data_IF_237659137252
#
_entry.id   IF_237659137252
#
_cell.length_a   1.000
_cell.length_b   1.000
_cell.length_c   1.000
_cell.angle_alpha   90.00
_cell.angle_beta   90.00
_cell.angle_gamma   90.00
#
_symmetry.space_group_name_H-M   'P 1'
#
loop_
_entity.id
_entity.type
_entity.pdbx_description
1 polymer ?
#
# COMPACT_ATOMS: atom_id res chain seq x y z
N UNK A 1 -12.15 -33.77 34.44
CA UNK A 1 -10.70 -32.64 33.91
C UNK A 1 -11.43 -31.99 33.47
N UNK A 2 -11.91 -30.62 33.33
CA UNK A 2 -12.11 -29.22 32.53
C UNK A 2 -11.16 -28.20 33.19
N UNK A 3 -9.86 -28.28 33.60
CA UNK A 3 -9.15 -27.28 33.71
C UNK A 3 -8.23 -27.01 32.39
N UNK A 4 -8.46 -25.79 32.43
CA UNK A 4 -7.65 -24.87 31.26
C UNK A 4 -7.96 -24.49 30.09
N UNK A 5 -9.15 -23.55 29.94
CA UNK A 5 -9.42 -22.58 29.16
C UNK A 5 -9.20 -21.63 29.67
N UNK A 6 -8.09 -21.23 29.00
CA UNK A 6 -7.23 -19.96 29.27
C UNK A 6 -8.39 -18.88 28.65
N UNK A 7 -8.84 -18.13 29.08
CA UNK A 7 -9.76 -16.83 28.44
C UNK A 7 -8.35 -16.15 28.06
N UNK A 8 -8.08 -16.14 27.22
CA UNK A 8 -6.97 -14.71 26.26
C UNK A 8 -8.34 -13.78 26.19
N UNK A 9 -8.50 -13.21 27.30
CA UNK A 9 -9.36 -11.78 27.05
C UNK A 9 -8.56 -10.86 25.86
N UNK A 10 -9.25 -10.24 24.90
CA UNK A 10 -8.12 -9.74 24.60
C UNK A 10 -7.71 -7.85 25.19
N UNK A 11 -6.63 -7.43 24.55
CA UNK A 11 -6.24 -6.24 25.71
C UNK A 11 -6.49 -5.09 24.66
N UNK A 12 -7.51 -4.50 24.42
CA UNK A 12 -8.04 -3.50 23.66
C UNK A 12 -7.60 -2.09 24.07
N UNK A 13 -6.89 -2.01 25.03
CA UNK A 13 -6.41 -0.56 26.01
C UNK A 13 -5.50 0.20 24.85
N UNK A 14 -4.56 -0.52 23.68
CA UNK A 14 -4.19 0.33 22.32
C UNK A 14 -5.12 0.64 21.27
N UNK A 15 -6.26 -0.06 21.53
CA UNK A 15 -7.26 0.27 20.06
C UNK A 15 -8.25 0.75 20.14
N UNK A 16 -8.43 1.71 21.93
CA UNK A 16 -8.79 3.12 22.25
C UNK A 16 -8.10 4.16 21.29
N UNK A 17 -6.72 3.95 21.45
CA UNK A 17 -6.16 5.03 20.79
C UNK A 17 -6.05 4.96 19.75
N UNK A 18 -5.95 3.79 19.00
CA UNK A 18 -5.95 3.61 17.42
C UNK A 18 -7.60 4.03 16.69
N UNK A 19 -8.22 3.97 17.46
CA UNK A 19 -9.79 4.57 17.09
C UNK A 19 -9.86 5.48 17.14
N UNK A 20 -9.57 6.37 18.34
CA UNK A 20 -9.34 8.01 18.30
C UNK A 20 -8.64 8.86 16.62
N UNK A 21 -7.36 7.93 16.67
CA UNK A 21 -6.31 8.49 15.50
C UNK A 21 -7.70 8.18 14.10
N UNK A 22 -8.18 7.04 13.82
CA UNK A 22 -8.34 6.50 12.74
C UNK A 22 -10.22 7.12 12.46
N UNK A 23 -11.25 8.03 13.83
CA UNK A 23 -12.32 8.77 14.15
C UNK A 23 -11.41 10.42 13.89
N UNK A 24 -10.76 10.91 14.24
CA UNK A 24 -9.83 11.91 13.83
C UNK A 24 -9.53 12.75 12.28
N UNK A 25 -8.97 11.51 11.66
CA UNK A 25 -8.91 10.93 10.11
C UNK A 25 -7.25 11.45 10.46
N UNK A 26 -6.51 12.14 11.46
CA UNK A 26 -5.10 12.21 11.46
C UNK A 26 -4.56 10.80 11.06
N UNK A 27 -3.86 10.00 9.81
CA UNK A 27 -2.96 9.36 9.24
C UNK A 27 -1.63 9.87 10.31
N UNK A 28 -1.62 9.33 11.39
CA UNK A 28 -0.46 8.80 12.10
C UNK A 28 0.15 7.33 11.40
N UNK A 29 1.32 7.81 10.31
CA UNK A 29 2.07 6.81 9.47
C UNK A 29 2.33 5.60 10.80
N UNK A 30 2.06 4.42 10.60
CA UNK A 30 2.98 3.62 11.49
C UNK A 30 4.14 3.50 11.14
N UNK A 31 5.10 4.73 11.94
CA UNK A 31 6.75 4.85 11.70
C UNK A 31 6.73 3.58 12.94
N UNK A 32 6.83 2.42 12.26
CA UNK A 32 7.72 1.55 13.37
C UNK A 32 9.19 1.72 12.84
N UNK A 33 9.82 2.61 13.52
CA UNK A 33 11.58 2.50 13.98
C UNK A 33 11.91 3.88 14.32
N UNK A 34 12.26 4.30 15.43
CA UNK A 34 12.94 5.60 15.75
C UNK A 34 14.42 5.57 15.65
N UNK A 35 15.15 6.71 14.18
CA UNK A 35 16.47 6.22 14.42
C UNK A 35 16.85 7.30 13.18
N UNK A 36 16.21 7.61 12.40
CA UNK A 36 16.92 8.19 11.09
C UNK A 36 16.44 9.93 10.68
N UNK A 37 16.95 10.87 11.45
CA UNK A 37 16.46 12.64 11.52
C UNK A 37 17.77 12.74 10.31
N UNK A 38 17.29 13.20 9.39
CA UNK A 38 18.23 14.06 8.40
C UNK A 38 18.05 13.93 7.20
N UNK A 39 17.46 13.08 6.61
CA UNK A 39 16.94 13.47 4.91
C UNK A 39 15.69 12.48 4.73
N UNK A 40 14.92 12.00 5.74
CA UNK A 40 13.58 11.06 5.19
C UNK A 40 12.21 11.80 5.89
N UNK A 41 12.50 12.87 6.46
CA UNK A 41 11.21 14.39 6.41
C UNK A 41 10.59 14.18 5.60
N UNK A 42 11.70 14.89 4.74
CA UNK A 42 11.48 15.58 3.51
C UNK A 42 11.19 14.45 2.32
N UNK A 43 11.55 13.84 2.55
CA UNK A 43 11.71 12.52 1.59
C UNK A 43 10.17 11.74 1.88
N UNK A 44 9.76 11.73 3.11
CA UNK A 44 8.52 11.14 3.58
C UNK A 44 7.33 12.28 2.98
N UNK A 45 7.38 13.04 3.34
CA UNK A 45 6.95 14.17 3.15
C UNK A 45 6.36 14.46 1.77
N UNK A 46 7.56 14.14 0.93
CA UNK A 46 7.12 14.19 -1.24
C UNK A 46 6.39 13.08 -0.89
N UNK A 47 6.68 12.04 -0.50
CA UNK A 47 5.85 10.44 -0.94
C UNK A 47 4.82 10.79 -0.40
N UNK A 48 4.08 10.75 0.31
CA UNK A 48 3.01 11.22 0.93
C UNK A 48 1.72 12.63 0.43
N UNK A 49 2.79 13.94 0.13
CA UNK A 49 2.03 14.47 -1.07
C UNK A 49 1.91 14.26 -2.65
N UNK A 50 3.07 13.25 -2.77
CA UNK A 50 2.45 12.41 -4.52
C UNK A 50 1.43 11.58 -4.54
N UNK A 51 1.50 10.65 -3.28
CA UNK A 51 0.58 9.30 -2.98
C UNK A 51 -0.68 10.44 -2.89
N UNK A 52 -0.96 11.29 -1.86
CA UNK A 52 -2.19 11.76 -2.10
C UNK A 52 -2.23 12.26 -2.99
N UNK A 53 -1.55 13.55 -4.19
CA UNK A 53 -2.00 13.84 -5.47
C UNK A 53 -2.63 12.92 -6.31
N UNK A 54 -1.86 11.59 -6.48
CA UNK A 54 -2.08 10.81 -7.43
C UNK A 54 -3.70 9.82 -7.30
N UNK A 55 -4.21 9.55 -5.78
CA UNK A 55 -5.68 9.52 -5.26
C UNK A 55 -6.77 10.80 -6.20
N UNK A 56 -6.41 11.49 -5.57
CA UNK A 56 -6.78 12.73 -6.03
C UNK A 56 -7.18 12.88 -7.55
N UNK A 57 -5.95 12.59 -8.34
CA UNK A 57 -6.22 12.74 -10.09
C UNK A 57 -6.59 11.85 -10.37
N UNK A 58 -6.96 10.54 -10.28
CA UNK A 58 -7.63 9.14 -10.21
C UNK A 58 -8.56 9.97 -9.86
N UNK A 59 -9.42 9.91 -9.10
CA UNK A 59 -10.69 10.14 -8.35
C UNK A 59 -11.24 11.81 -9.70
N UNK A 60 -10.59 12.46 -10.10
CA UNK A 60 -10.74 13.40 -11.31
C UNK A 60 -10.43 12.94 -12.47
N UNK A 61 -10.39 11.88 -12.55
CA UNK A 61 -9.86 10.99 -13.74
C UNK A 61 -8.99 11.74 -15.24
N UNK A 62 -7.71 11.81 -14.31
CA UNK A 62 -6.47 12.40 -14.76
C UNK A 62 -5.41 11.34 -14.63
N UNK A 63 -6.02 10.25 -15.18
CA UNK A 63 -5.06 8.96 -14.89
C UNK A 63 -3.66 9.29 -15.63
N UNK A 64 -3.68 9.62 -16.73
CA UNK A 64 -2.13 10.03 -17.01
C UNK A 64 -1.08 10.63 -16.05
N UNK A 65 -1.60 11.75 -15.74
CA UNK A 65 -1.19 12.68 -14.37
C UNK A 65 -1.05 11.83 -12.93
N UNK A 66 -1.56 10.93 -12.57
CA UNK A 66 -1.66 9.78 -12.11
C UNK A 66 -0.50 8.60 -11.97
N UNK A 67 -0.65 8.15 -13.11
CA UNK A 67 0.11 7.47 -13.13
C UNK A 67 2.13 8.06 -13.40
N UNK A 68 2.05 9.41 -13.56
CA UNK A 68 2.73 10.45 -13.45
C UNK A 68 3.51 10.02 -11.43
N UNK A 69 2.40 10.91 -10.90
CA UNK A 69 2.92 10.48 -10.17
C UNK A 69 3.69 9.19 -9.27
N UNK A 70 2.73 7.93 -9.43
CA UNK A 70 3.09 6.91 -9.25
C UNK A 70 4.37 6.20 -9.78
N UNK A 71 4.56 6.66 -10.93
CA UNK A 71 6.12 5.86 -10.91
C UNK A 71 6.80 6.52 -10.35
N UNK A 72 7.19 8.33 -9.63
CA UNK A 72 7.78 8.83 -9.10
C UNK A 72 7.81 8.11 -7.80
N UNK A 73 6.45 7.88 -7.09
CA UNK A 73 6.25 7.22 -5.92
C UNK A 73 7.53 5.67 -5.81
N UNK A 74 7.80 4.91 -7.16
CA UNK A 74 8.41 3.71 -7.37
C UNK A 74 9.56 3.90 -7.17
N UNK A 75 9.91 5.29 -7.84
CA UNK A 75 11.21 5.95 -8.20
C UNK A 75 12.09 5.92 -6.57
N UNK A 76 11.09 6.51 -6.01
CA UNK A 76 11.30 7.03 -4.56
C UNK A 76 11.23 5.19 -2.95
N UNK A 77 10.52 4.60 -3.89
CA UNK A 77 10.25 3.63 -2.50
C UNK A 77 11.56 2.75 -2.71
N UNK A 78 11.91 2.44 -0.98
CA UNK A 78 13.11 1.27 -1.23
C UNK A 78 12.39 0.13 -1.22
N UNK A 79 11.37 -0.13 -0.67
CA UNK A 79 10.66 -1.48 -0.81
C UNK A 79 10.11 -2.27 -1.76
N UNK A 80 10.01 -3.44 -1.75
CA UNK A 80 9.28 -4.17 -2.90
C UNK A 80 7.66 -4.12 -2.94
N UNK A 81 7.03 -4.48 -1.56
CA UNK A 81 5.82 -4.17 -1.30
C UNK A 81 5.17 -2.60 -1.51
N UNK A 82 6.39 -1.60 -1.52
CA UNK A 82 5.12 -0.79 -2.23
C UNK A 82 5.35 -0.29 -3.34
N UNK A 83 6.07 -0.76 -3.76
CA UNK A 83 6.52 -0.34 -5.85
C UNK A 83 5.47 -1.43 -5.97
N UNK A 84 5.22 -2.91 -5.53
CA UNK A 84 4.46 -3.28 -5.64
C UNK A 84 2.28 -2.93 -6.08
N UNK A 85 2.55 -2.49 -4.73
CA UNK A 85 1.55 -1.40 -4.46
C UNK A 85 1.32 -0.22 -5.70
N UNK A 86 2.27 0.27 -5.66
CA UNK A 86 2.01 1.41 -7.16
C UNK A 86 2.07 0.40 -8.53
N UNK A 87 2.55 -0.45 -8.83
CA UNK A 87 2.18 -0.81 -9.82
C UNK A 87 1.23 -0.92 -10.29
N UNK A 88 0.57 -1.79 -9.37
CA UNK A 88 -0.97 -2.69 -9.18
C UNK A 88 -2.03 -1.21 -9.58
N UNK A 89 -1.85 0.42 -8.96
CA UNK A 89 -2.33 1.55 -9.04
C UNK A 89 -2.02 2.02 -10.53
N UNK A 90 -0.80 1.70 -10.88
CA UNK A 90 -1.00 2.08 -12.51
C UNK A 90 -1.83 1.21 -13.29
N UNK A 91 -1.55 -0.70 -13.03
CA UNK A 91 -2.46 -0.91 -13.98
C UNK A 91 -4.44 -0.46 -14.11
N UNK A 92 -4.70 -0.32 -12.71
CA UNK A 92 -5.41 0.51 -12.77
C UNK A 92 -5.91 1.37 -13.22
N UNK A 93 -5.00 2.58 -13.31
CA UNK A 93 -5.28 3.86 -14.35
C UNK A 93 -5.22 3.49 -15.85
N UNK A 94 -4.57 2.64 -16.38
CA UNK A 94 -4.47 1.93 -17.22
C UNK A 94 -5.92 1.01 -18.03
N UNK A 95 -6.44 0.51 -17.16
CA UNK A 95 -7.79 -0.15 -16.93
C UNK A 95 -8.73 0.78 -17.31
N UNK A 96 -8.88 2.36 -16.28
CA UNK A 96 -9.51 3.31 -17.11
C UNK A 96 -9.56 3.99 -18.23
N UNK A 97 -8.30 4.11 -18.64
CA UNK A 97 -8.05 4.35 -19.96
C UNK A 97 -8.26 3.48 -21.37
N UNK A 98 -8.64 2.36 -21.06
CA UNK A 98 -9.01 1.03 -21.75
C UNK A 98 -8.00 0.65 -22.92
N UNK A 99 -6.41 0.43 -22.09
CA UNK A 99 -5.13 0.13 -22.56
C UNK A 99 -5.00 -0.74 -21.84
N UNK A 100 -5.41 -1.97 -22.03
CA UNK A 100 -5.43 -3.44 -21.69
C UNK A 100 -3.72 -3.69 -21.87
N UNK A 101 -3.00 -3.18 -22.99
CA UNK A 101 -1.85 -3.89 -23.31
C UNK A 101 -1.08 -3.36 -21.99
N UNK A 102 -0.92 -2.05 -21.58
CA UNK A 102 -0.20 -1.21 -20.75
C UNK A 102 -0.61 -1.80 -18.92
N UNK A 103 -2.11 -1.98 -18.92
CA UNK A 103 -3.07 -2.61 -17.82
C UNK A 103 -2.00 -4.17 -17.71
N UNK A 104 -2.35 -5.58 -18.39
CA UNK A 104 -1.69 -6.25 -18.08
C UNK A 104 0.01 -6.77 -18.19
N UNK A 105 0.96 -5.33 -18.39
CA UNK A 105 2.30 -5.32 -18.19
C UNK A 105 2.73 -4.69 -17.10
N UNK A 106 2.04 -3.64 -16.43
CA UNK A 106 1.64 -2.97 -14.90
C UNK A 106 1.18 -4.56 -14.03
N UNK A 107 -0.06 -5.20 -14.45
CA UNK A 107 0.16 -6.38 -13.34
C UNK A 107 1.01 -7.51 -12.92
N UNK A 108 1.70 -7.81 -14.34
CA UNK A 108 2.79 -8.67 -14.37
C UNK A 108 3.78 -7.85 -13.86
N UNK A 109 4.11 -6.60 -13.93
CA UNK A 109 5.51 -6.12 -13.21
C UNK A 109 5.41 -5.91 -11.91
N UNK A 110 3.90 -6.14 -10.93
CA UNK A 110 3.46 -5.75 -10.16
C UNK A 110 4.15 -7.12 -9.01
N UNK A 111 3.52 -8.80 -9.89
CA UNK A 111 3.89 -10.10 -9.60
C UNK A 111 5.13 -10.13 -9.39
N UNK A 112 5.86 -9.86 -10.03
CA UNK A 112 7.47 -10.50 -10.35
C UNK A 112 8.10 -9.50 -9.23
N UNK A 113 8.08 -7.87 -8.71
CA UNK A 113 8.19 -7.19 -7.79
C UNK A 113 8.54 -7.61 -6.44
N UNK A 114 6.81 -8.42 -6.02
CA UNK A 114 6.83 -9.12 -4.87
C UNK A 114 6.23 -10.47 -5.29
N UNK A 115 7.41 -11.40 -5.52
CA UNK A 115 7.05 -12.82 -5.41
C UNK A 115 6.03 -13.48 -4.05
N UNK A 116 5.73 -12.64 -2.95
CA UNK A 116 5.19 -13.04 -1.94
C UNK A 116 3.70 -13.00 -2.34
N UNK A 117 3.23 -12.16 -3.62
CA UNK A 117 2.04 -11.90 -3.38
C UNK A 117 1.89 -13.30 -4.42
N UNK A 118 2.45 -13.86 -5.28
CA UNK A 118 2.46 -15.10 -5.59
C UNK A 118 2.33 -16.51 -5.03
N UNK A 119 2.89 -16.51 -4.21
CA UNK A 119 2.99 -17.63 -2.55
C UNK A 119 1.64 -17.68 -2.16
N UNK A 120 0.97 -16.49 -1.97
CA UNK A 120 -0.66 -16.65 -1.45
C UNK A 120 -1.47 -16.90 -2.41
N UNK A 121 -1.67 -16.65 -3.93
CA UNK A 121 -2.11 -16.89 -4.90
C UNK A 121 -1.75 -18.58 -5.42
N UNK A 122 -0.32 -18.72 -5.07
CA UNK A 122 -0.58 -20.73 -5.61
C UNK A 122 -0.89 -20.89 -4.06
N UNK A 123 -1.22 -21.03 -2.95
CA UNK A 123 -1.28 -21.49 -1.73
C UNK A 123 -3.37 -21.80 -1.85
N UNK A 124 -4.42 -20.47 -2.29
CA UNK A 124 -5.15 -20.48 -2.68
C UNK A 124 -5.52 -21.43 -3.93
N UNK A 125 -4.72 -21.74 -4.80
CA UNK A 125 -4.68 -22.69 -6.32
C UNK A 125 -4.35 -24.05 -6.16
N UNK A 126 -3.79 -24.04 -4.50
CA UNK A 126 -3.58 -25.81 -4.44
C UNK A 126 -4.65 -26.51 -3.53
N UNK A 127 -5.55 -25.73 -3.48
CA UNK A 127 -6.88 -26.26 -2.72
C UNK A 127 -7.97 -26.20 -3.45
N UNK A 128 -8.04 -26.17 -4.92
CA UNK A 128 -9.32 -26.42 -6.20
C UNK A 128 -8.76 -28.29 -6.59
#
# INVERSE_FOLDING_TARGET
MLEKLQKVVPDYKGSSALLQTLKSGESTGTSMLPGAFGNDEALNTKLATLQKRSYKLYSEKKYEDAVNDLKELIRLSPDASSKSGFLNNIAMCYSELNNPQMEEKYFLESISTDPKILTHLTDCLHFI
#
